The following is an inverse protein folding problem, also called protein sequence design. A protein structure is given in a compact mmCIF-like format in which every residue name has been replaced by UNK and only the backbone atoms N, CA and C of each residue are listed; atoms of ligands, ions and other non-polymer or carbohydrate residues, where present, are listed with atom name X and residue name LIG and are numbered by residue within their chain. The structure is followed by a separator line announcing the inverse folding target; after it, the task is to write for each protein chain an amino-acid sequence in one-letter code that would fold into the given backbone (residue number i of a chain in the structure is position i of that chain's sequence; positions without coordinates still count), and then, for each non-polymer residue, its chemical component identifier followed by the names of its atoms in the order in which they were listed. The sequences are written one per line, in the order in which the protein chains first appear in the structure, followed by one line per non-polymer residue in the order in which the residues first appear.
data_IF_736262713216
#
_entry.id   IF_736262713216
#
_cell.length_a   1.000
_cell.length_b   1.000
_cell.length_c   1.000
_cell.angle_alpha   90.00
_cell.angle_beta   90.00
_cell.angle_gamma   90.00
#
_symmetry.space_group_name_H-M   'P 1'
#
loop_
_entity.id
_entity.type
_entity.pdbx_description
1 polymer ?
#
# COMPACT_ATOMS: atom_id res chain seq x y z
N UNK A 1 -13.70 -32.61 -45.52
CA UNK A 1 -14.71 -32.51 -46.17
C UNK A 1 -14.94 -31.19 -45.27
N UNK A 2 -15.06 -29.85 -46.22
CA UNK A 2 -15.44 -28.46 -45.81
C UNK A 2 -17.12 -28.52 -45.52
N UNK A 3 -18.00 -27.76 -44.61
CA UNK A 3 -19.32 -28.30 -44.59
C UNK A 3 -19.77 -26.65 -44.65
N UNK A 4 -20.62 -26.29 -45.01
CA UNK A 4 -21.16 -24.67 -45.93
C UNK A 4 -22.02 -23.77 -44.57
N UNK A 5 -21.72 -22.47 -44.99
CA UNK A 5 -22.47 -21.38 -44.72
C UNK A 5 -22.89 -21.16 -45.86
N UNK A 6 -23.75 -19.74 -45.83
CA UNK A 6 -24.98 -19.21 -44.87
C UNK A 6 -26.25 -19.28 -45.12
N UNK A 7 -27.29 -18.99 -44.13
CA UNK A 7 -28.70 -18.58 -44.72
C UNK A 7 -29.01 -17.75 -43.97
N UNK A 8 -29.71 -16.57 -44.49
CA UNK A 8 -29.30 -14.98 -44.71
C UNK A 8 -31.02 -15.04 -44.19
N UNK A 9 -31.76 -15.03 -43.34
CA UNK A 9 -32.77 -14.56 -42.93
C UNK A 9 -33.48 -13.24 -42.73
N UNK A 10 -33.98 -12.86 -43.82
CA UNK A 10 -34.39 -10.97 -43.45
C UNK A 10 -35.92 -10.97 -42.92
N UNK A 11 -36.25 -10.98 -41.83
CA UNK A 11 -37.62 -10.50 -41.53
C UNK A 11 -37.78 -8.92 -41.49
N UNK A 12 -39.07 -8.76 -42.29
CA UNK A 12 -39.34 -7.14 -41.86
C UNK A 12 -40.52 -6.97 -40.63
N UNK A 13 -40.60 -5.56 -40.16
CA UNK A 13 -41.54 -4.78 -39.54
C UNK A 13 -42.40 -5.54 -38.53
N UNK A 14 -42.63 -5.15 -37.86
CA UNK A 14 -43.88 -4.55 -36.99
C UNK A 14 -44.06 -3.66 -35.77
N UNK A 15 -44.48 -2.55 -35.89
CA UNK A 15 -44.32 -1.71 -34.98
C UNK A 15 -45.30 -1.81 -33.87
N UNK A 16 -44.88 -0.97 -32.94
CA UNK A 16 -45.61 -0.08 -31.69
C UNK A 16 -45.33 -0.94 -30.95
N UNK A 17 -45.52 -0.93 -29.48
CA UNK A 17 -46.09 -0.78 -28.53
C UNK A 17 -45.75 0.45 -27.35
N UNK A 18 -46.25 1.53 -27.41
CA UNK A 18 -46.36 2.42 -26.41
C UNK A 18 -46.16 1.49 -25.43
N UNK A 19 -44.78 1.61 -24.55
CA UNK A 19 -44.73 1.82 -23.19
C UNK A 19 -44.79 2.99 -22.53
N UNK A 20 -45.50 3.04 -21.66
CA UNK A 20 -45.45 4.04 -20.49
C UNK A 20 -44.52 3.55 -19.24
N UNK A 21 -43.33 3.41 -19.46
CA UNK A 21 -42.97 3.25 -17.52
C UNK A 21 -41.63 4.25 -17.86
N UNK A 22 -41.52 4.84 -16.69
CA UNK A 22 -41.37 5.64 -16.09
C UNK A 22 -39.67 5.46 -15.82
N UNK A 23 -38.74 6.72 -15.44
CA UNK A 23 -37.50 6.18 -15.48
C UNK A 23 -37.37 5.27 -14.25
N UNK A 24 -37.00 4.06 -14.00
CA UNK A 24 -36.13 3.51 -13.36
C UNK A 24 -34.80 4.49 -13.30
N UNK A 25 -35.18 5.07 -12.26
CA UNK A 25 -33.65 5.94 -11.57
C UNK A 25 -32.79 4.42 -10.94
N UNK A 26 -32.72 3.80 -11.64
CA UNK A 26 -31.23 2.81 -11.69
C UNK A 26 -29.96 3.80 -11.34
N UNK A 27 -30.13 4.13 -9.84
CA UNK A 27 -29.04 4.58 -9.10
C UNK A 27 -28.08 3.14 -8.83
N UNK A 28 -27.16 3.46 -10.29
CA UNK A 28 -25.89 2.48 -10.71
C UNK A 28 -25.19 2.63 -9.07
N UNK A 29 -25.65 2.05 -8.22
CA UNK A 29 -24.51 1.55 -7.20
C UNK A 29 -23.35 1.78 -7.40
N UNK A 30 -22.52 2.96 -7.21
CA UNK A 30 -21.14 3.21 -7.30
C UNK A 30 -20.76 2.08 -6.69
N UNK A 31 -19.51 1.63 -7.33
CA UNK A 31 -18.96 0.76 -6.19
C UNK A 31 -18.03 1.11 -5.25
N UNK A 32 -18.77 0.68 -4.04
CA UNK A 32 -17.98 1.75 -2.79
C UNK A 32 -16.59 1.35 -3.18
N UNK A 33 -15.61 2.06 -2.90
CA UNK A 33 -14.20 2.55 -2.86
C UNK A 33 -13.93 1.57 -1.58
N UNK A 34 -12.93 0.51 -1.79
CA UNK A 34 -12.72 -0.34 -0.57
C UNK A 34 -11.48 0.42 0.45
N UNK A 35 -12.53 -0.13 1.90
CA UNK A 35 -12.04 1.24 2.69
C UNK A 35 -10.53 0.99 3.11
N UNK A 36 -9.91 2.51 3.37
CA UNK A 36 -8.21 2.69 3.44
C UNK A 36 -7.81 1.92 5.02
N UNK A 37 -7.86 0.77 4.82
CA UNK A 37 -7.55 0.17 6.36
C UNK A 37 -6.08 0.26 6.65
N UNK A 38 -4.87 0.66 6.09
CA UNK A 38 -3.18 0.60 5.96
C UNK A 38 -3.41 -0.65 5.92
N UNK A 39 -3.74 -2.35 5.38
CA UNK A 39 -3.30 -3.41 5.26
C UNK A 39 -2.43 -3.42 3.61
N UNK A 40 -3.28 -2.55 2.59
CA UNK A 40 -2.38 -2.71 1.67
C UNK A 40 -2.71 -0.47 0.90
N UNK A 41 -2.56 -0.35 0.02
CA UNK A 41 -2.73 0.89 -0.35
C UNK A 41 -3.60 1.27 -0.51
N UNK A 42 -4.57 0.45 -0.86
CA UNK A 42 -5.67 0.28 -1.39
C UNK A 42 -6.49 1.65 -2.73
N UNK A 43 -5.58 0.84 -3.85
CA UNK A 43 -5.08 1.33 -4.89
C UNK A 43 -5.18 3.02 -4.57
N UNK A 44 -4.58 3.35 -3.90
CA UNK A 44 -4.20 5.09 -3.68
C UNK A 44 -2.67 4.75 -3.82
N UNK A 45 -2.60 5.99 -4.95
CA UNK A 45 -1.25 6.40 -5.43
C UNK A 45 -0.67 7.92 -4.64
N UNK A 46 0.37 7.76 -4.54
CA UNK A 46 1.08 8.37 -3.75
C UNK A 46 1.02 9.29 -4.77
N UNK A 47 1.37 11.11 -4.23
CA UNK A 47 1.62 12.06 -5.25
C UNK A 47 2.86 12.36 -5.11
N UNK A 48 3.32 11.93 -5.65
CA UNK A 48 5.27 11.98 -5.62
C UNK A 48 5.68 11.19 -7.12
N UNK A 49 6.67 12.19 -7.31
CA UNK A 49 6.69 11.69 -8.58
C UNK A 49 8.15 10.71 -8.35
N UNK A 50 8.05 10.19 -9.90
CA UNK A 50 9.04 8.78 -9.20
C UNK A 50 10.58 9.47 -9.48
N UNK A 51 11.64 8.77 -8.71
CA UNK A 51 12.57 8.93 -8.03
C UNK A 51 13.34 7.31 -8.29
N UNK A 52 14.38 8.02 -9.25
CA UNK A 52 15.25 6.74 -9.57
C UNK A 52 16.22 6.04 -8.44
N UNK A 53 16.36 4.74 -8.30
CA UNK A 53 17.55 4.00 -7.36
C UNK A 53 17.34 2.48 -7.06
N UNK A 54 17.37 2.18 -5.89
CA UNK A 54 17.50 0.99 -5.13
C UNK A 54 16.23 1.40 -3.94
N UNK A 55 15.48 0.00 -3.94
CA UNK A 55 15.22 -0.35 -2.59
C UNK A 55 15.35 -1.74 -2.05
N UNK A 56 16.45 -1.25 -1.22
CA UNK A 56 17.24 -2.41 -0.48
C UNK A 56 16.74 -2.09 1.06
N UNK A 57 16.26 -3.69 1.66
CA UNK A 57 16.29 -4.04 3.01
C UNK A 57 17.14 -5.08 3.75
N UNK A 58 17.40 -4.60 5.10
CA UNK A 58 18.68 -5.46 5.97
C UNK A 58 17.74 -5.30 7.04
N UNK A 59 17.51 -6.34 7.68
CA UNK A 59 17.83 -6.58 9.37
C UNK A 59 17.86 -8.49 9.60
N UNK A 60 17.78 -8.54 10.79
CA UNK A 60 18.65 -10.17 11.36
C UNK A 60 16.74 -10.73 11.54
N UNK A 61 16.16 -10.34 10.90
CA UNK A 61 14.69 -11.11 11.22
C UNK A 61 13.62 -10.73 10.44
N UNK A 62 12.54 -11.11 9.54
CA UNK A 62 11.47 -10.60 8.95
C UNK A 62 10.53 -11.21 8.79
N UNK A 63 9.25 -10.87 9.03
CA UNK A 63 8.38 -11.48 8.44
C UNK A 63 7.50 -10.78 6.56
N UNK A 64 7.18 -11.95 5.99
CA UNK A 64 6.79 -11.34 5.16
C UNK A 64 5.71 -12.18 4.49
N UNK A 65 4.66 -11.36 3.76
CA UNK A 65 2.94 -11.50 3.60
C UNK A 65 2.71 -10.83 2.69
N UNK A 66 1.44 -11.12 1.81
CA UNK A 66 1.26 -10.47 0.55
C UNK A 66 -0.19 -10.06 1.34
N UNK A 67 -0.65 -8.65 0.93
CA UNK A 67 -2.20 -8.10 1.04
C UNK A 67 -2.87 -8.43 -0.23
N UNK A 68 -4.11 -7.43 -0.30
CA UNK A 68 -4.73 -7.15 -1.62
C UNK A 68 -4.06 -6.24 -2.06
N UNK A 69 -4.43 -6.04 -3.34
CA UNK A 69 -3.85 -5.03 -4.49
C UNK A 69 -2.16 -5.48 -4.89
N UNK A 70 -1.62 -6.76 -4.59
CA UNK A 70 -0.69 -6.81 -4.96
C UNK A 70 0.61 -6.14 -4.00
N UNK A 71 0.23 -5.47 -2.83
CA UNK A 71 0.99 -5.58 -1.87
C UNK A 71 1.73 -6.22 -1.12
N UNK A 72 3.02 -6.43 -1.42
CA UNK A 72 3.92 -7.10 -0.11
C UNK A 72 4.28 -5.85 1.16
N UNK A 73 3.92 -6.97 2.17
CA UNK A 73 4.58 -6.47 3.73
C UNK A 73 5.47 -6.92 3.97
N UNK A 74 6.08 -6.47 5.00
CA UNK A 74 7.06 -6.82 5.44
C UNK A 74 7.14 -6.42 7.32
N UNK A 75 7.64 -7.09 8.05
CA UNK A 75 8.09 -6.53 9.30
C UNK A 75 9.31 -6.91 9.70
N UNK A 76 10.58 -5.90 9.75
CA UNK A 76 11.94 -6.45 9.95
C UNK A 76 12.00 -6.03 11.32
N UNK A 77 13.15 -6.47 12.34
CA UNK A 77 13.38 -6.73 13.46
C UNK A 77 15.11 -7.33 13.42
N UNK A 78 15.30 -6.07 14.33
CA UNK A 78 16.97 -5.88 14.74
C UNK A 78 18.02 -5.62 13.54
N UNK A 79 18.49 -4.53 13.71
CA UNK A 79 19.65 -4.05 12.59
C UNK A 79 18.80 -3.36 11.65
N UNK A 80 18.02 -3.21 11.59
CA UNK A 80 17.37 -2.67 10.86
C UNK A 80 18.33 -1.79 9.84
N UNK A 81 18.35 -1.74 9.02
CA UNK A 81 18.53 -1.10 7.63
C UNK A 81 17.79 -0.62 6.15
N UNK A 82 17.35 0.32 6.46
CA UNK A 82 16.53 0.87 5.08
C UNK A 82 17.22 1.55 3.91
N UNK A 83 17.05 1.37 2.52
CA UNK A 83 17.10 2.15 1.78
C UNK A 83 16.24 2.73 0.69
N UNK A 84 15.89 3.53 0.32
CA UNK A 84 14.86 4.07 -0.38
C UNK A 84 15.42 4.95 -1.39
N UNK A 85 15.75 5.11 -2.67
CA UNK A 85 16.02 6.06 -3.41
C UNK A 85 17.53 6.49 -3.30
N UNK A 86 18.18 5.88 -2.51
CA UNK A 86 19.85 6.24 -1.86
C UNK A 86 19.75 7.13 -1.09
N UNK A 87 18.21 7.06 -0.02
CA UNK A 87 18.35 7.65 1.45
C UNK A 87 18.34 6.55 2.08
N UNK A 88 18.94 6.43 3.14
CA UNK A 88 19.88 5.14 3.76
C UNK A 88 19.14 5.53 5.56
N UNK A 89 18.19 4.47 6.23
CA UNK A 89 17.59 4.44 7.40
C UNK A 89 18.30 3.78 8.35
N UNK A 90 18.67 3.60 9.34
CA UNK A 90 18.68 2.93 10.43
C UNK A 90 17.77 2.86 11.41
N UNK A 91 17.40 1.86 11.88
CA UNK A 91 15.92 1.68 13.10
C UNK A 91 16.07 0.37 14.13
N UNK A 92 15.41 0.66 14.68
CA UNK A 92 15.42 -0.85 15.55
C UNK A 92 14.23 -1.87 15.29
N UNK A 93 13.40 -1.87 14.35
CA UNK A 93 12.30 -2.38 13.80
C UNK A 93 11.91 -1.21 12.87
N UNK A 94 11.25 -2.34 11.52
CA UNK A 94 10.24 -1.38 10.76
C UNK A 94 8.84 -2.27 10.21
N UNK A 95 8.08 -1.39 9.70
CA UNK A 95 7.00 -2.11 8.72
C UNK A 95 7.27 -1.92 7.60
N UNK A 96 6.87 -2.50 6.45
CA UNK A 96 7.07 -2.12 5.20
C UNK A 96 6.01 -2.44 4.15
N UNK A 97 5.63 -1.82 3.15
CA UNK A 97 4.44 -2.05 2.33
C UNK A 97 5.15 -1.64 0.80
N UNK A 98 5.19 -2.34 0.19
CA UNK A 98 5.85 -2.74 -1.29
C UNK A 98 4.78 -3.05 -2.36
N UNK A 99 4.17 -1.98 -2.75
CA UNK A 99 3.40 -2.58 -4.19
C UNK A 99 4.03 -2.03 -5.92
N UNK A 100 4.34 -2.68 -6.67
CA UNK A 100 4.21 -2.09 -8.23
C UNK A 100 3.35 -1.50 -8.46
N UNK A 101 3.25 -0.44 -9.38
CA UNK A 101 2.18 0.50 -9.60
C UNK A 101 2.17 0.08 -11.21
N UNK A 102 3.17 -0.30 -12.18
CA UNK A 102 2.69 -0.93 -13.40
C UNK A 102 3.61 -1.97 -13.78
N UNK A 103 3.38 -2.59 -15.18
CA UNK A 103 4.73 -3.58 -15.99
C UNK A 103 6.23 -2.89 -15.74
N UNK A 104 6.31 -1.71 -15.65
CA UNK A 104 7.13 -0.86 -15.49
C UNK A 104 8.24 -1.78 -13.75
N UNK A 105 9.27 -1.25 -14.14
CA UNK A 105 10.22 -1.39 -12.53
C UNK A 105 9.41 0.01 -11.29
N UNK A 106 8.52 0.02 -11.59
CA UNK A 106 8.21 1.40 -10.60
C UNK A 106 7.45 0.71 -9.46
N UNK A 107 7.78 0.97 -8.29
CA UNK A 107 7.70 0.85 -6.79
C UNK A 107 7.07 2.05 -6.34
N UNK A 108 5.66 1.69 -5.45
CA UNK A 108 5.51 2.56 -3.81
C UNK A 108 5.93 1.87 -3.18
N UNK A 109 6.03 2.58 -1.92
CA UNK A 109 6.71 2.23 -1.26
C UNK A 109 6.32 3.31 0.11
N UNK A 110 6.15 2.44 1.36
CA UNK A 110 6.26 2.78 2.15
C UNK A 110 6.53 2.44 3.72
N UNK A 111 7.31 2.99 4.53
CA UNK A 111 8.24 2.49 5.83
C UNK A 111 7.62 3.13 6.71
N UNK A 112 7.40 2.49 7.82
CA UNK A 112 7.14 3.06 9.35
C UNK A 112 8.15 2.58 9.92
N UNK A 113 9.05 3.34 10.48
CA UNK A 113 10.67 3.18 11.15
C UNK A 113 10.20 3.30 12.58
N UNK A 114 11.01 2.51 13.93
CA UNK A 114 11.19 3.08 14.90
C UNK A 114 12.79 3.07 15.23
N UNK A 115 12.45 4.09 16.39
CA UNK A 115 14.19 4.10 16.80
C UNK A 115 14.86 5.11 15.99
N UNK A 116 14.84 5.84 14.70
CA UNK A 116 15.54 5.97 13.93
C UNK A 116 16.32 6.62 13.98
N UNK A 117 17.70 6.14 13.56
CA UNK A 117 19.05 6.84 13.25
C UNK A 117 19.19 7.23 11.91
N UNK A 118 19.72 8.24 11.42
CA UNK A 118 20.64 8.32 10.35
C UNK A 118 22.25 8.91 10.15
N UNK A 119 22.58 7.58 9.77
CA UNK A 119 24.30 8.22 9.91
C UNK A 119 24.37 9.44 9.63
N UNK A 120 25.42 9.77 10.59
CA UNK A 120 25.68 11.49 9.90
C UNK A 120 26.41 11.52 8.66
N UNK A 121 25.70 12.53 7.27
CA UNK A 121 26.87 12.68 6.22
C UNK A 121 27.42 14.27 6.61
N UNK A 122 28.23 14.29 6.28
CA UNK A 122 29.58 15.40 6.34
C UNK A 122 28.14 16.74 6.54
N UNK A 123 28.22 17.36 7.55
CA UNK A 123 27.63 18.53 8.17
C UNK A 123 25.95 18.33 7.79
N UNK A 124 25.88 18.36 9.08
CA UNK A 124 24.93 19.20 9.74
C UNK A 124 23.19 18.79 9.94
N UNK A 125 22.48 17.49 10.19
CA UNK A 125 21.43 16.84 10.28
C UNK A 125 20.99 15.95 10.40
N UNK A 126 21.14 15.24 11.64
CA UNK A 126 21.42 13.74 12.41
C UNK A 126 19.62 13.43 13.14
N UNK A 127 18.87 13.07 12.09
CA UNK A 127 17.59 12.81 12.47
C UNK A 127 17.84 12.09 13.32
N UNK A 128 16.67 11.56 14.54
CA UNK A 128 16.37 10.57 15.65
C UNK A 128 15.04 11.33 15.98
N UNK A 129 14.21 10.38 15.27
CA UNK A 129 12.68 10.09 15.91
C UNK A 129 12.31 8.88 16.38
N UNK A 130 11.30 8.38 17.55
CA UNK A 130 10.79 7.47 18.11
C UNK A 130 10.25 6.58 17.11
N UNK A 131 9.35 7.57 16.14
CA UNK A 131 9.06 6.50 14.91
C UNK A 131 9.46 7.92 13.70
N UNK A 132 9.03 7.27 12.15
CA UNK A 132 9.19 7.81 10.99
C UNK A 132 8.66 7.32 10.09
N UNK A 133 7.41 7.74 9.56
CA UNK A 133 7.20 7.01 8.13
C UNK A 133 7.85 7.83 6.89
N UNK A 134 7.85 6.93 6.11
CA UNK A 134 8.79 7.05 4.74
C UNK A 134 7.94 6.97 3.83
N UNK A 135 7.51 7.56 3.09
CA UNK A 135 6.82 7.53 1.36
C UNK A 135 7.75 7.71 0.34
N UNK A 136 7.61 6.72 -0.76
CA UNK A 136 8.21 6.67 -1.95
C UNK A 136 7.66 6.11 -3.19
N UNK A 137 8.07 7.00 -4.06
CA UNK A 137 7.85 5.96 -5.47
C UNK A 137 8.67 6.43 -6.11
N UNK A 138 9.35 5.29 -6.64
CA UNK A 138 11.09 4.45 -7.04
C UNK A 138 11.03 4.10 -8.27
N UNK A 139 11.40 4.54 -9.46
CA UNK A 139 11.72 3.58 -10.77
C UNK A 139 13.00 2.65 -10.17
N UNK A 140 12.62 1.75 -9.85
CA UNK A 140 14.02 0.84 -8.84
C UNK A 140 14.95 -0.39 -9.83
N UNK A 141 15.97 0.44 -10.13
CA UNK A 141 16.85 -0.70 -10.46
C UNK A 141 17.05 -1.82 -9.99
N UNK A 142 17.34 -1.81 -8.53
CA UNK A 142 17.01 -3.19 -7.57
C UNK A 142 16.41 -3.22 -6.66
N UNK A 143 15.67 -4.10 -6.19
CA UNK A 143 14.77 -4.69 -4.90
C UNK A 143 15.57 -5.62 -4.23
N UNK A 144 16.05 -5.30 -3.26
CA UNK A 144 16.62 -6.47 -2.36
C UNK A 144 16.17 -6.72 -0.75
N UNK A 145 15.97 -8.12 -0.42
CA UNK A 145 15.43 -8.28 0.91
C UNK A 145 17.08 -9.09 1.30
N UNK A 146 17.87 -8.78 2.42
CA UNK A 146 18.90 -9.11 3.07
C UNK A 146 18.36 -9.61 4.58
N UNK A 147 18.02 -10.98 5.04
CA UNK A 147 17.88 -11.36 6.16
C UNK A 147 18.53 -13.09 7.29
N UNK A 148 18.66 -12.96 8.20
CA UNK A 148 19.07 -14.00 8.57
C UNK A 148 17.98 -15.23 8.63
N UNK A 149 16.91 -14.44 9.14
CA UNK A 149 15.60 -15.07 9.04
C UNK A 149 14.30 -14.76 8.73
N UNK A 150 13.92 -15.43 7.55
CA UNK A 150 12.62 -15.29 7.07
C UNK A 150 11.06 -16.00 7.19
N UNK A 151 10.52 -14.95 7.51
CA UNK A 151 9.08 -16.07 7.85
C UNK A 151 7.77 -15.62 7.19
N UNK A 152 7.82 -16.45 5.94
CA UNK A 152 6.38 -16.11 5.01
C UNK A 152 5.07 -16.19 6.08
N UNK A 153 4.50 -15.42 7.00
CA UNK A 153 3.70 -14.92 7.46
C UNK A 153 3.54 -13.55 8.38
N UNK A 154 2.20 -13.61 8.23
CA UNK A 154 2.52 -12.18 9.49
C UNK A 154 3.12 -12.67 10.84
N UNK A 155 3.31 -11.41 11.40
CA UNK A 155 3.57 -11.95 12.59
C UNK A 155 2.48 -12.29 13.50
N UNK A 156 2.21 -13.67 14.37
CA UNK A 156 1.25 -13.74 15.15
C UNK A 156 0.94 -12.59 16.56
N UNK A 157 2.04 -12.66 17.54
CA UNK A 157 2.03 -11.66 18.87
C UNK A 157 3.74 -10.97 18.81
N UNK A 158 3.40 -10.37 19.77
CA UNK A 158 4.47 -9.45 20.58
C UNK A 158 5.24 -8.39 19.59
N UNK A 159 5.88 -7.38 20.17
CA UNK A 159 6.41 -6.75 19.35
C UNK A 159 6.38 -6.54 18.31
N UNK A 160 7.16 -7.09 17.61
CA UNK A 160 6.99 -7.18 15.49
C UNK A 160 5.17 -7.55 15.03
N UNK A 161 4.26 -7.79 16.05
CA UNK A 161 2.83 -7.54 15.40
C UNK A 161 2.35 -6.07 16.03
N UNK A 162 2.95 -5.81 17.11
CA UNK A 162 2.52 -4.25 17.53
C UNK A 162 3.26 -3.00 16.74
N UNK A 163 4.19 -3.40 15.88
CA UNK A 163 5.33 -2.63 14.95
C UNK A 163 4.10 -2.71 13.43
N UNK A 164 3.86 -3.92 13.41
CA UNK A 164 2.49 -3.98 11.82
C UNK A 164 1.29 -3.56 12.18
N UNK A 165 0.89 -3.39 13.69
CA UNK A 165 -0.33 -2.36 14.07
C UNK A 165 0.07 -0.94 13.97
N UNK A 166 1.04 -0.13 14.23
CA UNK A 166 1.49 0.81 14.49
C UNK A 166 1.60 1.50 13.14
N UNK A 167 2.32 0.65 12.06
CA UNK A 167 2.61 0.95 11.09
C UNK A 167 1.34 1.39 9.73
N UNK A 168 0.16 0.33 10.19
CA UNK A 168 -0.83 0.14 9.40
C UNK A 168 -1.64 1.29 9.58
N UNK A 169 -1.78 1.88 11.07
CA UNK A 169 -2.36 3.26 11.48
C UNK A 169 -1.77 4.34 10.65
N UNK A 170 -0.06 4.21 10.32
CA UNK A 170 0.54 5.77 9.76
C UNK A 170 0.35 5.72 8.34
N UNK A 171 -0.19 4.23 7.79
CA UNK A 171 0.06 3.72 6.61
C UNK A 171 -1.55 4.29 6.31
N UNK A 172 -2.32 4.42 6.75
CA UNK A 172 -3.80 4.60 6.63
C UNK A 172 -3.55 6.25 6.68
N UNK A 173 -3.21 6.73 7.52
CA UNK A 173 -3.28 8.05 7.96
C UNK A 173 -2.36 8.91 6.37
N UNK A 174 -1.49 8.60 5.86
CA UNK A 174 -0.53 8.67 4.88
C UNK A 174 -1.43 8.37 3.56
N UNK A 175 -2.75 7.51 3.58
CA UNK A 175 -3.04 7.00 2.29
C UNK A 175 -4.44 8.17 2.41
N UNK A 176 -4.97 8.71 3.71
CA UNK A 176 -6.04 9.47 3.52
C UNK A 176 -5.74 11.05 3.20
N UNK A 177 -4.01 11.19 3.34
CA UNK A 177 -3.65 12.63 2.79
C UNK A 177 -3.64 12.51 1.62
N UNK A 178 -2.76 11.62 0.70
CA UNK A 178 -2.57 11.57 -0.27
C UNK A 178 -3.79 11.55 -1.27
N UNK A 179 -5.41 10.68 -0.46
CA UNK A 179 -6.53 11.20 -1.00
C UNK A 179 -7.26 12.58 -0.74
N UNK A 180 -6.51 13.09 0.07
CA UNK A 180 -7.34 14.82 -0.34
C UNK A 180 -8.37 14.35 1.34
N UNK A 181 -8.82 13.24 2.02
CA UNK A 181 -9.36 13.14 2.54
C UNK A 181 -8.93 13.85 4.06
N UNK A 182 -10.07 14.31 5.31
CA UNK A 182 -9.97 14.89 6.38
C UNK A 182 -8.80 13.80 7.13
N UNK A 183 -8.17 14.48 8.16
CA UNK A 183 -7.64 13.46 9.01
C UNK A 183 -8.71 12.97 10.12
N UNK A 184 -8.65 11.59 10.63
CA UNK A 184 -9.55 10.97 11.43
C UNK A 184 -9.34 11.79 12.82
N UNK A 185 -10.17 12.79 13.31
CA UNK A 185 -10.16 13.30 14.52
C UNK A 185 -10.32 11.94 15.90
N UNK A 186 -9.26 11.97 16.35
CA UNK A 186 -9.13 10.81 17.68
C UNK A 186 -10.59 11.05 18.17
N UNK A 187 -11.72 10.88 18.43
CA UNK A 187 -12.76 11.22 18.92
C UNK A 187 -12.49 10.13 20.66
N UNK A 188 -12.02 11.41 21.83
CA UNK A 188 -11.71 10.64 22.60
C UNK A 188 -12.87 9.94 23.38
N UNK A 189 -11.97 8.71 23.02
CA UNK A 189 -12.94 7.55 24.24
C UNK A 189 -13.10 7.52 25.53
N UNK A 190 -14.40 8.68 26.48
CA UNK A 190 -14.08 8.40 27.40
C UNK A 190 -14.82 7.53 27.57
N UNK A 191 -14.19 6.80 28.66
CA UNK A 191 -15.00 5.77 29.44
C UNK A 191 -15.57 6.11 30.39
N UNK A 192 -17.21 5.81 29.78
CA UNK A 192 -18.27 5.63 30.54
C UNK A 192 -17.74 4.52 31.57
N UNK A 193 -17.48 5.32 33.31
CA UNK A 193 -17.63 4.37 34.04
C UNK A 193 -18.84 4.63 34.98
N UNK A 194 -19.29 3.65 34.58
CA UNK A 194 -20.95 3.04 35.63
C UNK A 194 -20.67 2.27 37.09
#
# INVERSE_FOLDING_TARGET
MPAPAPARVRLRAAAALLLLCGPAGGVAAQPAEPPITGKDFAGVAFPIAPVGGSIRLVARRAWSWGEGDGTTRLVLEGDVRVEIAGNAFQASRAAVWMRRLDSSARWQVFAYLEDVRTPMGEAGTSVRAAALPVRGVVDASDVALRVDLLEPSAPARGEPAQVALRGEAALREALREAAGLPAVKAEAVVPSIA
#
